data_IF_093083042959
#
_entry.id   IF_093083042959
#
_cell.length_a   1.000
_cell.length_b   1.000
_cell.length_c   1.000
_cell.angle_alpha   90.00
_cell.angle_beta   90.00
_cell.angle_gamma   90.00
#
_symmetry.space_group_name_H-M   'P 1'
#
loop_
_entity.id
_entity.type
_entity.pdbx_description
1 polymer ?
#
# COMPACT_ATOMS: atom_id res chain seq x y z
N UNK A 1 24.36 -8.75 -24.26
CA UNK A 1 24.39 -9.17 -23.26
C UNK A 1 23.44 -8.36 -22.15
N UNK A 2 22.75 -8.98 -21.69
CA UNK A 2 21.65 -8.32 -21.00
C UNK A 2 21.99 -7.99 -19.50
N UNK A 3 22.87 -6.84 -19.09
CA UNK A 3 23.71 -6.39 -18.05
C UNK A 3 22.86 -6.98 -16.57
N UNK A 4 24.01 -7.08 -15.49
CA UNK A 4 23.66 -7.54 -14.19
C UNK A 4 22.33 -6.86 -13.62
N UNK A 5 21.39 -6.94 -13.10
CA UNK A 5 20.58 -6.03 -12.49
C UNK A 5 20.96 -5.23 -11.18
N UNK A 6 21.18 -4.05 -10.90
CA UNK A 6 21.30 -3.67 -9.38
C UNK A 6 20.47 -3.37 -8.83
N UNK A 7 20.05 -4.08 -7.58
CA UNK A 7 19.23 -4.47 -6.55
C UNK A 7 19.62 -3.55 -5.07
N UNK A 8 18.35 -2.37 -5.04
CA UNK A 8 18.32 -1.82 -3.56
C UNK A 8 17.57 -2.72 -2.91
N UNK A 9 17.29 -3.15 -1.70
CA UNK A 9 16.62 -3.83 -0.68
C UNK A 9 16.40 -2.80 0.56
N UNK A 10 14.88 -2.69 0.42
CA UNK A 10 14.59 -1.59 1.71
C UNK A 10 13.49 -2.61 2.15
N UNK A 11 13.40 -2.67 3.30
CA UNK A 11 13.24 -3.68 4.41
C UNK A 11 13.38 -3.03 6.25
N UNK A 12 12.64 -3.03 6.81
CA UNK A 12 12.62 -2.52 8.13
C UNK A 12 13.04 -3.73 9.03
N UNK A 13 12.65 -5.12 8.59
CA UNK A 13 13.10 -6.44 9.15
C UNK A 13 14.79 -7.45 9.20
N UNK A 14 15.48 -7.20 9.62
CA UNK A 14 16.86 -7.89 9.41
C UNK A 14 16.64 -9.04 8.90
N UNK A 15 16.14 -10.11 9.28
CA UNK A 15 15.98 -11.36 8.91
C UNK A 15 15.34 -11.44 7.07
N UNK A 16 14.73 -10.94 6.53
CA UNK A 16 13.77 -10.10 5.36
C UNK A 16 15.03 -10.15 4.58
N UNK A 17 16.12 -9.09 5.05
CA UNK A 17 16.93 -8.46 4.29
C UNK A 17 17.91 -8.76 4.12
N UNK A 18 18.17 -9.83 5.28
CA UNK A 18 19.23 -11.25 5.10
C UNK A 18 19.02 -12.17 4.20
N UNK A 19 17.50 -12.34 3.94
CA UNK A 19 17.20 -13.77 3.13
C UNK A 19 17.11 -13.38 2.04
N UNK A 20 16.69 -11.91 1.05
CA UNK A 20 17.07 -10.96 0.49
C UNK A 20 18.30 -11.27 -0.51
N UNK A 21 19.33 -10.75 0.15
CA UNK A 21 20.67 -10.93 -0.06
C UNK A 21 21.36 -12.41 -0.15
N UNK A 22 21.01 -13.12 0.71
CA UNK A 22 21.44 -14.60 0.14
C UNK A 22 20.66 -15.14 -1.40
N UNK A 23 19.21 -14.84 -1.47
CA UNK A 23 18.87 -15.33 -2.58
C UNK A 23 19.23 -14.26 -4.04
N UNK A 24 19.61 -13.13 -3.63
CA UNK A 24 19.98 -12.18 -4.81
C UNK A 24 21.64 -13.20 -5.31
N UNK A 25 22.58 -13.14 -4.13
CA UNK A 25 23.90 -13.25 -4.33
C UNK A 25 24.06 -14.50 -4.80
N UNK A 26 23.02 -15.62 -4.67
CA UNK A 26 22.65 -16.80 -5.23
C UNK A 26 22.42 -16.91 -6.73
N UNK A 27 22.14 -15.75 -7.56
CA UNK A 27 21.92 -15.60 -8.92
C UNK A 27 22.55 -14.46 -9.91
N UNK A 28 23.59 -14.96 -10.84
CA UNK A 28 24.41 -14.32 -11.53
C UNK A 28 23.53 -13.19 -12.34
N UNK A 29 22.33 -13.27 -12.38
CA UNK A 29 21.92 -12.37 -13.00
C UNK A 29 21.36 -10.58 -12.64
N UNK A 30 21.30 -11.16 -10.89
CA UNK A 30 21.15 -9.92 -10.03
C UNK A 30 22.02 -9.25 -9.24
N UNK A 31 22.48 -8.44 -8.92
CA UNK A 31 23.49 -7.81 -7.56
C UNK A 31 22.94 -7.16 -6.96
N UNK A 32 23.24 -7.18 -5.79
CA UNK A 32 22.69 -6.52 -4.36
C UNK A 32 24.08 -5.12 -4.37
N UNK A 33 23.22 -3.80 -4.36
CA UNK A 33 24.06 -2.62 -4.56
C UNK A 33 24.06 -2.36 -3.30
N UNK A 34 23.45 -2.40 -2.78
CA UNK A 34 22.29 -1.76 -1.29
C UNK A 34 21.66 -2.15 -0.30
N UNK A 35 21.23 -1.29 0.89
CA UNK A 35 20.38 -2.10 1.99
C UNK A 35 19.86 -0.75 2.18
N UNK A 36 18.70 -0.81 2.51
CA UNK A 36 18.09 0.79 3.62
C UNK A 36 17.02 -0.06 4.55
N UNK A 37 17.19 0.47 5.76
CA UNK A 37 15.77 -0.03 6.76
C UNK A 37 14.77 0.48 7.13
N UNK A 38 14.57 2.01 6.31
CA UNK A 38 13.29 2.67 5.96
C UNK A 38 13.26 3.27 5.25
N UNK A 39 12.19 3.49 4.72
CA UNK A 39 11.72 4.90 3.92
C UNK A 39 12.08 6.10 3.35
N UNK A 40 12.88 6.68 4.99
CA UNK A 40 12.73 7.70 4.72
C UNK A 40 14.57 8.18 4.19
N UNK A 41 15.41 6.76 4.32
CA UNK A 41 16.91 6.87 3.54
C UNK A 41 16.62 6.32 2.33
N UNK A 42 15.14 5.60 1.21
CA UNK A 42 15.51 5.18 0.19
C UNK A 42 15.82 5.96 -0.86
N UNK A 43 15.68 7.26 -1.03
CA UNK A 43 16.38 8.52 -1.87
C UNK A 43 17.85 8.79 -1.92
N UNK A 44 18.14 8.43 -0.57
CA UNK A 44 19.57 8.95 -0.80
C UNK A 44 20.87 7.34 -0.89
N UNK A 45 19.96 6.83 -0.40
CA UNK A 45 20.71 5.27 -0.83
C UNK A 45 20.51 5.14 -2.36
N UNK A 46 18.96 5.36 -3.23
CA UNK A 46 18.90 5.50 -4.73
C UNK A 46 20.14 6.38 -5.31
N UNK A 47 20.69 7.71 -4.71
CA UNK A 47 21.32 8.20 -5.40
C UNK A 47 22.77 7.82 -5.15
N UNK A 48 23.02 7.65 -4.43
CA UNK A 48 24.61 6.69 -4.20
C UNK A 48 25.05 5.25 -4.57
N UNK A 49 23.79 4.49 -4.70
CA UNK A 49 24.00 2.86 -5.08
C UNK A 49 23.70 3.01 -7.07
N UNK A 50 22.42 3.76 -7.09
CA UNK A 50 21.79 3.89 -8.28
C UNK A 50 21.30 2.46 -8.87
N UNK A 51 19.99 1.82 -8.42
CA UNK A 51 19.72 0.60 -8.30
C UNK A 51 18.75 0.81 -9.61
N UNK A 52 18.79 -0.35 -10.08
CA UNK A 52 18.04 -0.69 -11.34
C UNK A 52 16.42 -1.01 -10.72
N UNK A 53 16.66 -1.92 -9.67
CA UNK A 53 15.33 -2.08 -9.00
C UNK A 53 15.37 -2.02 -7.69
N UNK A 54 14.46 -1.01 -7.21
CA UNK A 54 14.25 -1.33 -5.75
C UNK A 54 13.55 -2.35 -4.82
N UNK A 55 13.80 -3.27 -4.55
CA UNK A 55 12.90 -4.14 -3.52
C UNK A 55 12.60 -3.68 -2.52
N UNK A 56 11.11 -2.92 -2.20
CA UNK A 56 10.40 -2.28 -1.25
C UNK A 56 9.32 -2.87 -0.75
N UNK A 57 9.41 -2.99 0.97
CA UNK A 57 8.99 -3.34 1.83
C UNK A 57 7.40 -2.41 2.25
N UNK A 58 5.97 -2.60 2.10
CA UNK A 58 5.20 -1.77 2.44
C UNK A 58 5.17 -0.84 3.87
N UNK A 59 5.31 -1.80 5.00
CA UNK A 59 5.07 -1.32 5.86
C UNK A 59 6.49 -1.42 6.52
N UNK A 60 6.81 -0.18 7.16
CA UNK A 60 8.09 0.36 7.27
C UNK A 60 7.65 1.36 8.94
N UNK A 61 8.05 1.71 9.28
CA UNK A 61 8.29 2.73 10.85
C UNK A 61 7.82 4.06 10.99
N UNK A 62 8.95 4.93 9.93
CA UNK A 62 8.83 6.58 10.04
C UNK A 62 8.09 6.53 8.59
N UNK A 63 8.54 6.17 7.53
CA UNK A 63 8.13 5.89 5.87
C UNK A 63 7.59 4.50 5.08
N UNK A 64 6.39 4.88 4.79
CA UNK A 64 5.65 3.84 4.38
C UNK A 64 6.47 3.65 3.09
N UNK A 65 6.59 1.91 2.63
CA UNK A 65 7.26 1.89 1.45
C UNK A 65 6.19 2.47 0.18
N UNK A 66 5.12 2.83 0.69
CA UNK A 66 3.93 3.67 -0.91
C UNK A 66 4.40 4.78 -0.69
N UNK A 67 4.87 5.99 0.54
CA UNK A 67 5.23 6.96 0.18
C UNK A 67 6.73 7.08 -0.09
N UNK A 68 7.67 6.30 0.39
CA UNK A 68 8.42 6.00 -0.80
C UNK A 68 9.16 5.50 -2.06
N UNK A 69 7.97 4.88 -2.61
CA UNK A 69 7.96 4.85 -3.73
C UNK A 69 7.21 6.20 -4.26
N UNK A 70 6.26 6.95 -3.81
CA UNK A 70 6.39 8.19 -5.20
C UNK A 70 7.59 8.87 -5.07
N UNK A 71 8.40 9.06 -3.09
CA UNK A 71 9.52 9.54 -3.63
C UNK A 71 10.70 9.34 -4.39
N UNK A 72 10.59 7.99 -4.51
CA UNK A 72 11.67 7.24 -5.63
C UNK A 72 11.71 7.93 -6.83
N UNK A 73 10.38 7.10 -7.14
CA UNK A 73 9.71 7.65 -8.68
C UNK A 73 9.57 9.61 -9.21
N UNK A 74 9.76 9.94 -8.27
CA UNK A 74 9.52 11.59 -8.19
C UNK A 74 11.17 11.63 -8.45
N UNK A 75 11.91 11.75 -7.98
CA UNK A 75 13.44 11.57 -8.25
C UNK A 75 13.77 11.00 -9.01
N UNK A 76 13.70 9.91 -9.30
CA UNK A 76 13.96 9.36 -11.05
C UNK A 76 12.92 8.01 -11.48
N UNK A 77 11.76 8.46 -12.23
CA UNK A 77 10.65 7.67 -13.27
C UNK A 77 11.23 6.61 -13.65
N UNK A 78 12.69 6.72 -14.02
CA UNK A 78 12.89 5.07 -14.87
C UNK A 78 13.29 3.83 -13.88
N UNK A 79 13.51 4.74 -12.43
CA UNK A 79 13.71 3.68 -11.40
C UNK A 79 12.50 2.82 -11.28
N UNK A 80 12.83 1.29 -11.34
CA UNK A 80 11.61 0.29 -11.39
C UNK A 80 11.63 0.06 -9.70
N UNK A 81 10.18 -0.08 -9.28
CA UNK A 81 10.11 -0.37 -7.89
C UNK A 81 8.75 -1.54 -7.80
N UNK A 82 9.89 -2.29 -7.21
CA UNK A 82 8.88 -4.20 -6.66
C UNK A 82 8.68 -4.19 -5.38
N UNK A 83 7.05 -4.15 -4.86
CA UNK A 83 6.73 -4.05 -3.71
C UNK A 83 7.03 -5.58 -3.13
N UNK A 84 7.24 -5.87 -1.40
CA UNK A 84 7.29 -7.10 -0.86
C UNK A 84 7.23 -6.83 -0.07
N UNK A 85 5.58 -7.67 0.30
CA UNK A 85 5.22 -7.34 1.64
C UNK A 85 4.60 -9.08 2.15
N UNK A 86 3.95 -8.75 3.53
CA UNK A 86 3.78 -9.89 4.49
C UNK A 86 2.38 -10.20 4.28
N UNK A 87 1.41 -9.34 4.15
CA UNK A 87 0.38 -8.73 3.51
C UNK A 87 -0.40 -8.70 2.47
N UNK A 88 -1.46 -9.93 2.29
CA UNK A 88 -2.02 -9.60 0.59
C UNK A 88 -3.51 -8.76 1.45
N UNK A 89 -3.39 -7.66 1.78
CA UNK A 89 -4.63 -6.88 1.42
C UNK A 89 -4.85 -5.94 0.19
N UNK A 90 -5.65 -6.30 -0.25
CA UNK A 90 -6.34 -5.60 -1.49
C UNK A 90 -6.09 -4.34 -1.85
N UNK A 91 -6.52 -3.61 -0.91
CA UNK A 91 -6.37 -1.79 -1.04
C UNK A 91 -4.83 -1.59 -1.13
N UNK A 92 -3.73 -2.18 -0.36
CA UNK A 92 -2.77 -1.97 -0.22
C UNK A 92 -1.68 -2.08 -1.13
N UNK A 93 -1.94 -3.48 -2.43
CA UNK A 93 -1.65 -3.86 -3.40
C UNK A 93 -1.73 -2.51 -4.22
N UNK A 94 -3.13 -2.16 -4.45
CA UNK A 94 -3.58 -1.01 -5.40
C UNK A 94 -2.86 0.33 -5.08
N UNK A 95 -2.52 0.61 -3.70
CA UNK A 95 -2.19 1.56 -3.31
C UNK A 95 -0.49 1.84 -3.94
N UNK A 96 0.06 0.94 -3.88
CA UNK A 96 1.44 0.51 -4.34
C UNK A 96 1.66 0.77 -5.39
N UNK A 97 0.85 -0.09 -6.24
CA UNK A 97 0.55 0.10 -7.74
C UNK A 97 0.34 1.87 -8.01
N UNK A 98 -1.02 2.35 -7.55
CA UNK A 98 -1.17 3.67 -7.83
C UNK A 98 0.09 4.61 -7.63
N UNK A 99 1.04 4.37 -6.25
CA UNK A 99 2.42 5.45 -6.35
C UNK A 99 3.72 4.92 -7.29
N UNK A 100 3.03 3.77 -8.13
CA UNK A 100 4.16 3.99 -9.65
C UNK A 100 4.69 2.21 -9.59
N UNK A 101 4.99 1.33 -8.67
CA UNK A 101 5.65 0.50 -8.62
C UNK A 101 4.96 -0.49 -9.40
N UNK A 102 6.07 -1.15 -10.28
CA UNK A 102 5.85 -1.61 -11.58
C UNK A 102 5.67 -3.41 -11.21
N UNK A 103 5.08 -3.65 -10.09
CA UNK A 103 4.81 -4.92 -9.48
C UNK A 103 4.74 -5.21 -7.86
N UNK A 104 4.19 -6.39 -7.63
CA UNK A 104 3.78 -7.04 -5.96
C UNK A 104 3.68 -7.90 -5.92
N UNK A 105 4.85 -8.13 -4.86
CA UNK A 105 5.40 -9.47 -4.21
C UNK A 105 4.62 -9.97 -2.67
N UNK A 106 4.36 -11.24 -2.56
CA UNK A 106 4.59 -12.10 -1.03
C UNK A 106 5.82 -11.89 -0.67
N UNK A 107 6.31 -11.94 0.40
CA UNK A 107 7.38 -12.65 1.42
C UNK A 107 7.34 -13.74 1.59
N UNK A 108 6.29 -14.47 1.33
CA UNK A 108 6.94 -16.35 1.56
C UNK A 108 6.82 -16.99 -0.05
N UNK A 109 7.10 -15.85 -1.63
CA UNK A 109 7.49 -16.17 -2.51
C UNK A 109 8.75 -16.86 -2.45
N UNK A 110 9.13 -17.92 -3.48
CA UNK A 110 10.45 -18.64 -3.50
C UNK A 110 11.41 -17.60 -3.69
N UNK A 111 12.89 -18.01 -3.43
CA UNK A 111 13.61 -17.47 -3.76
C UNK A 111 13.72 -17.28 -5.88
N UNK A 112 13.21 -18.09 -6.01
CA UNK A 112 13.79 -18.30 -7.71
C UNK A 112 12.61 -16.96 -8.15
N UNK A 113 11.24 -17.33 -7.71
CA UNK A 113 10.10 -16.44 -7.71
C UNK A 113 10.64 -15.03 -7.90
N UNK A 114 11.70 -14.25 -6.42
CA UNK A 114 11.58 -13.09 -6.26
C UNK A 114 12.75 -12.57 -7.67
N UNK A 115 13.78 -13.64 -7.62
CA UNK A 115 14.77 -12.82 -8.41
C UNK A 115 14.04 -12.90 -9.74
N UNK A 116 12.98 -13.74 -10.52
CA UNK A 116 12.55 -13.57 -11.48
C UNK A 116 11.25 -12.40 -11.77
N UNK A 117 11.18 -12.37 -10.92
CA UNK A 117 10.27 -10.32 -10.34
C UNK A 117 11.50 -9.77 -10.71
N UNK A 118 12.50 -9.52 -9.94
CA UNK A 118 13.34 -8.48 -10.27
C UNK A 118 13.94 -8.05 -11.84
N UNK A 119 14.26 -9.42 -12.43
CA UNK A 119 15.05 -9.42 -13.81
C UNK A 119 13.05 -8.73 -14.82
N UNK A 120 12.06 -9.55 -14.60
CA UNK A 120 10.98 -9.31 -15.39
C UNK A 120 10.37 -7.59 -14.96
N UNK A 121 11.02 -6.57 -13.89
CA UNK A 121 10.78 -5.80 -13.34
C UNK A 121 11.87 -4.77 -14.32
N UNK A 122 13.14 -5.23 -14.12
CA UNK A 122 14.16 -4.86 -14.92
C UNK A 122 13.69 -4.34 -16.80
N UNK A 123 13.10 -5.41 -16.93
CA UNK A 123 12.76 -5.81 -18.67
C UNK A 123 11.54 -4.94 -18.93
N UNK A 124 11.03 -4.31 -17.37
CA UNK A 124 9.77 -3.37 -18.02
C UNK A 124 8.53 -3.99 -17.59
N UNK A 125 8.44 -5.34 -17.50
CA UNK A 125 7.00 -5.96 -17.28
C UNK A 125 6.18 -5.69 -15.60
N UNK A 126 5.27 -6.00 -16.14
CA UNK A 126 4.80 -5.91 -14.58
C UNK A 126 4.25 -7.25 -13.92
N UNK A 127 4.98 -7.50 -12.55
CA UNK A 127 5.18 -8.25 -12.00
C UNK A 127 3.87 -8.55 -10.90
N UNK A 128 2.96 -9.26 -10.84
CA UNK A 128 2.15 -9.61 -9.82
C UNK A 128 2.25 -10.86 -9.56
N UNK A 129 2.41 -11.45 -8.13
CA UNK A 129 2.40 -12.61 -7.97
C UNK A 129 1.04 -13.84 -8.04
N UNK A 130 1.17 -14.83 -8.33
CA UNK A 130 0.11 -15.82 -8.77
C UNK A 130 -1.39 -15.55 -7.83
N UNK A 131 -0.62 -15.54 -6.23
CA UNK A 131 -1.83 -15.56 -5.05
C UNK A 131 -2.53 -14.24 -5.30
N UNK A 132 -1.16 -12.83 -5.52
CA UNK A 132 -2.33 -11.47 -5.75
C UNK A 132 -3.35 -11.43 -6.86
N UNK A 133 -2.90 -12.08 -8.08
CA UNK A 133 -3.48 -11.97 -9.03
C UNK A 133 -4.64 -12.57 -9.00
N UNK A 134 -4.86 -13.95 -8.46
CA UNK A 134 -5.96 -14.93 -8.25
C UNK A 134 -6.49 -14.02 -7.34
N UNK A 135 -6.50 -13.18 -6.19
CA UNK A 135 -7.41 -12.04 -5.25
C UNK A 135 -7.92 -11.00 -6.19
N UNK A 136 -6.79 -10.67 -6.49
CA UNK A 136 -7.32 -9.39 -7.36
C UNK A 136 -9.09 -9.78 -8.73
N UNK A 137 -8.98 -10.87 -8.69
CA UNK A 137 -9.73 -11.65 -10.08
C UNK A 137 -11.15 -12.18 -9.16
N UNK A 138 -10.88 -12.32 -8.06
CA UNK A 138 -11.86 -12.89 -6.94
C UNK A 138 -12.99 -11.96 -6.36
N UNK A 139 -11.82 -10.45 -5.91
CA UNK A 139 -12.91 -9.20 -6.05
C UNK A 139 -13.51 -8.79 -6.99
N UNK A 140 -12.64 -8.77 -7.73
CA UNK A 140 -13.36 -8.31 -9.26
C UNK A 140 -14.59 -8.56 -9.94
N UNK A 141 -14.86 -10.20 -9.82
CA UNK A 141 -16.23 -11.36 -9.84
C UNK A 141 -16.76 -10.96 -8.59
N UNK A 142 -16.44 -10.91 -7.53
CA UNK A 142 -17.41 -11.00 -5.89
C UNK A 142 -17.93 -9.12 -6.71
N UNK A 143 -17.14 -7.72 -6.93
CA UNK A 143 -17.54 -6.68 -7.48
C UNK A 143 -18.45 -6.95 -8.24
N UNK A 144 -18.32 -7.87 -8.76
CA UNK A 144 -19.51 -8.06 -10.39
C UNK A 144 -20.39 -8.94 -9.25
N UNK A 145 -21.09 -9.59 -8.80
CA UNK A 145 -21.97 -10.29 -8.56
C UNK A 145 -22.47 -9.82 -7.31
N UNK A 146 -21.97 -8.52 -6.61
CA UNK A 146 -22.50 -7.83 -5.85
C UNK A 146 -23.17 -6.70 -6.46
N UNK A 147 -24.79 -6.63 -6.21
CA UNK A 147 -25.37 -5.60 -6.46
C UNK A 147 -24.62 -4.83 -5.69
N UNK A 148 -24.45 -3.45 -6.46
CA UNK A 148 -23.89 -2.29 -5.76
C UNK A 148 -24.06 -2.40 -4.45
N UNK A 149 -23.17 -2.12 -3.72
CA UNK A 149 -23.00 -2.65 -2.13
C UNK A 149 -23.92 -1.51 -1.79
N UNK A 150 -25.72 -1.97 -1.34
CA UNK A 150 -26.33 -1.08 -0.40
C UNK A 150 -25.35 -0.28 0.26
N UNK A 151 -25.49 0.75 0.42
CA UNK A 151 -24.70 1.56 1.41
C UNK A 151 -24.92 1.10 2.76
N UNK A 152 -24.68 0.52 3.63
CA UNK A 152 -25.18 0.24 4.84
C UNK A 152 -25.78 0.94 5.12
N UNK A 153 -26.67 0.89 5.62
CA UNK A 153 -28.40 2.07 5.76
C UNK A 153 -27.84 2.82 6.85
N UNK A 154 -26.93 3.56 6.86
CA UNK A 154 -26.88 4.87 7.63
C UNK A 154 -27.92 5.50 7.38
N UNK A 155 -28.52 6.17 9.49
CA UNK A 155 -29.08 6.92 9.24
C UNK A 155 -28.63 8.42 8.89
N UNK A 156 -29.50 9.34 8.46
CA UNK A 156 -29.48 10.53 8.63
C UNK A 156 -28.39 11.46 9.30
N UNK A 157 -28.60 11.03 10.89
CA UNK A 157 -27.24 11.19 11.56
C UNK A 157 -26.09 11.09 11.16
N UNK A 158 -25.69 9.73 10.86
CA UNK A 158 -24.51 8.97 10.75
C UNK A 158 -23.52 9.98 9.66
N UNK A 159 -24.75 10.03 8.42
CA UNK A 159 -24.29 10.21 7.27
C UNK A 159 -23.79 11.84 7.40
N UNK A 160 -24.14 12.91 8.30
CA UNK A 160 -24.21 14.36 8.56
C UNK A 160 -22.98 13.95 9.20
N UNK A 161 -23.22 13.38 10.31
CA UNK A 161 -21.00 13.09 11.05
C UNK A 161 -20.66 12.83 10.17
N UNK A 162 -20.25 11.87 9.55
CA UNK A 162 -19.58 11.74 7.86
C UNK A 162 -19.09 12.45 7.14
N UNK A 163 -19.80 13.79 6.63
CA UNK A 163 -19.33 14.88 6.12
C UNK A 163 -19.03 16.13 6.97
N UNK A 164 -19.42 16.28 8.15
CA UNK A 164 -18.50 16.60 9.17
C UNK A 164 -17.29 16.53 9.37
N UNK A 165 -16.87 15.51 9.48
CA UNK A 165 -15.92 14.51 9.72
C UNK A 165 -15.12 14.88 8.52
N UNK A 166 -15.33 14.53 7.38
CA UNK A 166 -14.66 14.53 5.97
C UNK A 166 -13.94 16.30 6.24
N UNK A 167 -14.84 17.27 6.67
CA UNK A 167 -14.54 18.59 7.10
C UNK A 167 -13.57 18.76 7.85
N UNK A 168 -12.82 17.97 8.57
CA UNK A 168 -11.85 18.12 9.52
C UNK A 168 -12.46 18.04 11.18
N UNK A 169 -13.58 18.32 11.11
CA UNK A 169 -14.22 18.75 12.38
C UNK A 169 -13.90 17.46 13.72
N UNK A 170 -13.68 17.98 14.78
CA UNK A 170 -13.28 17.03 15.83
C UNK A 170 -14.64 16.57 16.19
N UNK A 171 -14.65 15.57 17.51
CA UNK A 171 -15.52 15.16 17.72
C UNK A 171 -17.03 16.37 18.64
N UNK A 172 -16.12 16.92 19.42
CA UNK A 172 -16.71 18.10 20.45
C UNK A 172 -17.10 18.93 19.28
N UNK A 173 -17.08 19.77 18.04
CA UNK A 173 -16.75 20.55 16.86
C UNK A 173 -18.32 20.09 16.23
N UNK A 174 -18.47 18.35 15.89
CA UNK A 174 -19.38 18.06 15.40
C UNK A 174 -20.71 17.96 16.60
N UNK A 175 -20.29 17.04 17.63
CA UNK A 175 -21.64 16.96 18.75
C UNK A 175 -22.14 18.90 19.02
N UNK A 176 -21.61 19.72 18.61
CA UNK A 176 -21.70 21.29 18.65
C UNK A 176 -22.77 21.71 17.48
N UNK A 177 -22.01 21.34 16.06
CA UNK A 177 -22.63 21.56 14.95
C UNK A 177 -24.02 21.21 14.89
N UNK A 178 -24.12 19.69 15.79
CA UNK A 178 -25.34 18.75 15.49
C UNK A 178 -26.28 19.13 16.50
N UNK A 179 -25.99 19.61 17.74
CA UNK A 179 -26.54 19.73 18.99
C UNK A 179 -26.53 18.73 19.53
N UNK A 180 -25.80 17.88 19.25
CA UNK A 180 -25.99 16.31 20.37
C UNK A 180 -24.83 16.48 21.63
N UNK A 181 -24.65 15.26 22.43
CA UNK A 181 -23.67 15.34 23.63
C UNK A 181 -22.47 14.70 22.73
N UNK A 182 -21.16 14.68 23.16
CA UNK A 182 -20.11 14.32 22.41
C UNK A 182 -19.84 13.01 22.35
N UNK A 183 -20.40 12.32 23.34
CA UNK A 183 -20.37 11.07 23.95
C UNK A 183 -21.67 10.26 23.29
N UNK A 184 -23.00 10.89 22.45
CA UNK A 184 -23.27 10.19 21.25
C UNK A 184 -22.84 10.39 19.75
N UNK A 185 -21.85 11.63 19.81
CA UNK A 185 -21.20 11.20 18.31
C UNK A 185 -20.13 10.26 18.65
N UNK A 186 -19.50 10.48 19.33
CA UNK A 186 -18.17 8.67 19.54
C UNK A 186 -18.72 7.50 19.60
N UNK A 187 -20.20 7.37 20.24
CA UNK A 187 -20.65 6.50 19.68
C UNK A 187 -21.46 5.65 18.52
N UNK A 188 -22.08 6.82 17.58
CA UNK A 188 -22.24 6.77 16.07
C UNK A 188 -20.74 6.17 15.30
N UNK A 189 -19.63 7.46 16.02
CA UNK A 189 -18.62 6.55 15.08
C UNK A 189 -17.82 5.22 15.34
N UNK A 190 -18.44 4.87 16.44
CA UNK A 190 -17.82 3.51 16.59
C UNK A 190 -18.98 2.72 15.95
N UNK A 191 -20.02 2.75 16.12
CA UNK A 191 -20.91 1.95 15.34
C UNK A 191 -20.26 2.01 13.21
N UNK A 192 -20.30 3.11 12.80
CA UNK A 192 -19.83 3.44 11.71
C UNK A 192 -18.77 2.66 11.38
N UNK A 193 -17.74 2.77 12.37
CA UNK A 193 -16.68 1.80 12.58
C UNK A 193 -16.80 0.49 12.17
N UNK A 194 -17.55 -0.15 13.25
CA UNK A 194 -18.08 -1.41 13.08
C UNK A 194 -18.96 -1.87 11.22
N UNK A 195 -19.38 -1.05 11.40
CA UNK A 195 -20.66 -1.05 10.10
C UNK A 195 -19.94 -1.56 9.21
N UNK A 196 -18.60 -0.56 8.71
CA UNK A 196 -17.91 -0.62 7.73
C UNK A 196 -16.66 -1.39 7.91
N UNK A 197 -16.34 -2.01 9.13
CA UNK A 197 -14.88 -2.24 9.04
C UNK A 197 -13.73 -2.18 8.97
N UNK A 198 -13.90 -0.74 9.69
CA UNK A 198 -12.67 0.28 9.69
C UNK A 198 -12.23 0.91 10.99
N UNK A 199 -11.12 1.21 11.18
CA UNK A 199 -10.13 1.13 12.83
C UNK A 199 -10.23 3.16 12.64
N UNK A 200 -10.12 3.82 12.44
CA UNK A 200 -9.96 5.15 12.47
C UNK A 200 -10.79 5.79 11.67
N UNK A 201 -11.15 7.06 11.74
CA UNK A 201 -11.31 8.62 11.10
C UNK A 201 -11.35 8.57 9.94
N UNK A 202 -9.80 8.88 9.10
CA UNK A 202 -9.42 8.79 7.82
C UNK A 202 -10.10 7.48 7.07
N UNK A 203 -10.06 6.54 7.43
CA UNK A 203 -11.11 5.31 6.82
C UNK A 203 -12.51 5.24 6.52
N UNK A 204 -13.47 6.19 7.87
CA UNK A 204 -14.11 6.44 7.41
C UNK A 204 -14.15 7.70 5.98
N UNK A 205 -13.34 8.33 6.27
CA UNK A 205 -13.59 9.38 5.45
C UNK A 205 -13.73 8.53 3.59
N UNK A 206 -12.40 7.63 3.79
CA UNK A 206 -12.24 7.04 2.69
C UNK A 206 -13.26 6.04 2.13
N UNK A 207 -13.76 5.42 3.16
CA UNK A 207 -15.22 4.58 2.48
C UNK A 207 -15.72 5.52 2.45
N UNK A 208 -16.05 6.68 3.12
CA UNK A 208 -17.28 7.50 2.68
C UNK A 208 -17.31 7.97 0.86
N UNK A 209 -16.01 8.53 0.33
CA UNK A 209 -15.67 8.66 -0.85
C UNK A 209 -15.92 7.55 -1.67
N UNK A 210 -15.51 6.24 -1.55
CA UNK A 210 -15.66 4.97 -2.19
C UNK A 210 -17.43 5.03 -2.40
N UNK A 211 -17.88 5.32 -1.39
CA UNK A 211 -19.84 4.92 -1.30
C UNK A 211 -20.29 6.09 -2.23
N UNK A 212 -19.20 7.21 -2.46
CA UNK A 212 -20.03 8.51 -3.35
C UNK A 212 -20.98 9.37 -1.82
N UNK A 213 -20.63 9.22 -0.99
CA UNK A 213 -21.43 9.53 0.30
C UNK A 213 -20.81 10.86 0.69
N UNK A 214 -19.63 11.49 -0.04
CA UNK A 214 -19.01 12.50 -0.06
C UNK A 214 -18.23 12.59 -1.27
N UNK A 215 -17.52 13.82 -1.70
CA UNK A 215 -16.53 14.42 -2.74
C UNK A 215 -15.38 15.00 -2.53
N UNK A 216 -14.14 14.48 -2.61
CA UNK A 216 -12.98 15.13 -1.58
C UNK A 216 -12.61 16.34 -3.06
#
# INVERSE_FOLDING_TARGET
>A
VAGVVRVLVVDDEALVRHALRVFISDDDRVTLVGEATDGSEVVDACRTVKPDVVVMDIKMHEISGIEATRRVLQWNPRCRVLALTTFTTEWRALEILRAGACGYLVKNSTPEQIVDAIVAAHAGDRVVSPEVQERFVRSAIEAHDSPVPETPALSDRERRIIELIAQGLSNAEVAEALHYAEGTVKADIRHINHLWNVENRLQIVLRATEFGIISL
#
